data_IF_277060646182
#
_entry.id   IF_277060646182
#
_cell.length_a   1.000
_cell.length_b   1.000
_cell.length_c   1.000
_cell.angle_alpha   90.00
_cell.angle_beta   90.00
_cell.angle_gamma   90.00
#
_symmetry.space_group_name_H-M   'P 1'
#
loop_
_entity.id
_entity.type
_entity.pdbx_description
1 polymer ?
#
# COMPACT_ATOMS: atom_id res chain seq x y z
N UNK A 1 4.10 4.52 22.84
CA UNK A 1 2.37 4.61 22.50
C UNK A 1 1.18 3.90 23.91
N UNK A 2 0.90 4.76 24.72
CA UNK A 2 -0.28 3.98 25.68
C UNK A 2 -1.49 4.06 24.66
N UNK A 3 -1.96 3.23 24.75
CA UNK A 3 -3.15 2.37 24.01
C UNK A 3 -4.52 3.49 23.73
N UNK A 4 -4.14 4.09 22.77
CA UNK A 4 -5.62 4.58 22.29
C UNK A 4 -6.10 6.09 21.61
N UNK A 5 -4.49 6.69 22.14
CA UNK A 5 -4.63 8.21 21.46
C UNK A 5 -3.79 8.90 20.50
N UNK A 6 -4.33 8.05 19.31
CA UNK A 6 -3.04 8.46 17.77
C UNK A 6 -3.59 10.17 17.84
N UNK A 7 -4.73 10.58 18.06
CA UNK A 7 -4.56 12.18 17.74
C UNK A 7 -3.53 13.34 18.68
N UNK A 8 -3.27 12.39 19.91
CA UNK A 8 -2.61 13.27 20.87
C UNK A 8 -1.17 13.08 20.46
N UNK A 9 -0.89 11.60 19.83
CA UNK A 9 0.52 10.84 19.68
C UNK A 9 1.03 11.75 18.65
N UNK A 10 0.24 12.25 17.32
CA UNK A 10 0.59 13.28 15.90
C UNK A 10 0.69 14.03 16.19
N UNK A 11 0.04 15.17 17.52
CA UNK A 11 1.02 16.26 17.90
C UNK A 11 2.13 16.32 17.95
N UNK A 12 2.23 15.14 19.14
CA UNK A 12 3.61 15.20 19.87
C UNK A 12 4.70 14.63 18.60
N UNK A 13 4.34 13.72 17.85
CA UNK A 13 5.32 13.25 16.65
C UNK A 13 5.69 13.77 15.72
N UNK A 14 4.95 15.22 15.14
CA UNK A 14 4.82 16.59 14.68
C UNK A 14 5.93 17.50 15.17
N UNK A 15 5.75 17.93 16.37
CA UNK A 15 6.23 18.66 17.42
C UNK A 15 7.97 18.27 17.23
N UNK A 16 8.09 17.03 17.62
CA UNK A 16 9.19 16.35 17.43
C UNK A 16 9.71 16.27 16.51
N UNK A 17 9.22 16.37 15.39
CA UNK A 17 9.77 16.45 13.69
C UNK A 17 10.21 17.63 13.51
N UNK A 18 9.58 18.47 14.24
CA UNK A 18 10.08 20.23 14.03
C UNK A 18 11.09 20.57 14.60
N UNK A 19 11.41 20.04 15.46
CA UNK A 19 12.15 20.17 16.61
C UNK A 19 13.88 19.80 15.97
N UNK A 20 13.85 17.99 15.78
CA UNK A 20 14.43 17.59 15.52
C UNK A 20 14.44 16.02 14.30
N UNK A 21 14.42 16.65 13.40
CA UNK A 21 13.92 15.64 12.09
C UNK A 21 14.11 14.39 12.02
N UNK A 22 13.79 13.02 12.05
CA UNK A 22 14.36 11.73 11.95
C UNK A 22 13.13 11.17 11.34
N UNK A 23 13.67 10.32 10.73
CA UNK A 23 13.29 9.13 9.93
C UNK A 23 12.13 8.00 10.96
N UNK A 24 12.82 7.52 12.27
CA UNK A 24 11.87 7.21 13.02
C UNK A 24 10.82 7.64 13.10
N UNK A 25 11.10 8.78 13.93
CA UNK A 25 10.04 9.65 14.08
C UNK A 25 9.11 9.76 13.17
N UNK A 26 8.93 10.30 11.83
CA UNK A 26 8.50 10.29 10.49
C UNK A 26 7.62 9.15 10.13
N UNK A 27 8.07 7.46 10.64
CA UNK A 27 7.62 6.41 10.32
C UNK A 27 5.90 6.55 11.44
N UNK A 28 7.07 6.49 12.75
CA UNK A 28 6.09 6.79 13.88
C UNK A 28 4.44 7.90 13.99
N UNK A 29 4.82 8.88 13.18
CA UNK A 29 3.65 9.86 12.63
C UNK A 29 2.85 9.49 11.86
N UNK A 30 3.43 8.24 10.88
CA UNK A 30 2.24 7.90 9.49
C UNK A 30 1.96 6.67 10.40
N UNK A 31 2.31 5.80 11.00
CA UNK A 31 1.53 4.95 12.18
C UNK A 31 0.28 5.36 12.21
N UNK A 32 0.23 6.67 13.10
CA UNK A 32 -0.84 7.40 13.82
C UNK A 32 -1.71 7.76 12.76
N UNK A 33 -1.41 7.88 11.72
CA UNK A 33 -2.22 8.70 10.63
C UNK A 33 -3.28 7.51 9.99
N UNK A 34 -2.83 6.76 9.67
CA UNK A 34 -3.13 5.09 9.24
C UNK A 34 -4.17 4.83 10.27
N UNK A 35 -3.91 4.96 11.77
CA UNK A 35 -4.70 4.56 12.69
C UNK A 35 -5.78 4.97 12.84
N UNK A 36 -5.91 6.76 12.50
CA UNK A 36 -6.68 8.08 11.89
C UNK A 36 -7.40 7.74 10.99
N UNK A 37 -7.27 7.05 10.64
CA UNK A 37 -7.86 6.88 8.31
C UNK A 37 -7.51 8.07 7.84
N UNK A 38 -6.17 8.81 7.89
CA UNK A 38 -5.73 9.94 7.22
C UNK A 38 -4.81 9.58 6.25
N UNK A 39 -5.05 8.46 5.10
CA UNK A 39 -4.52 8.17 4.46
C UNK A 39 -3.47 8.85 3.61
N UNK A 40 -4.10 9.87 3.07
CA UNK A 40 -3.03 11.08 1.88
C UNK A 40 -2.19 11.45 2.58
N UNK A 41 -2.23 12.14 4.22
CA UNK A 41 -1.29 12.61 4.75
C UNK A 41 -0.06 11.36 4.71
N UNK A 42 -0.57 9.95 5.47
CA UNK A 42 0.29 8.81 5.96
C UNK A 42 1.06 9.26 4.32
N UNK A 43 0.80 8.95 3.33
CA UNK A 43 1.45 8.74 2.09
C UNK A 43 2.37 10.08 2.10
N UNK A 44 1.88 10.84 1.89
CA UNK A 44 3.19 12.32 1.79
C UNK A 44 4.64 11.95 2.93
N UNK A 45 3.72 11.29 3.73
CA UNK A 45 5.07 11.30 5.13
C UNK A 45 5.37 10.17 4.62
N UNK A 46 5.41 8.68 3.96
CA UNK A 46 6.00 7.93 3.36
C UNK A 46 7.06 7.98 2.48
N UNK A 47 6.45 9.19 1.21
CA UNK A 47 7.20 9.20 0.32
C UNK A 47 8.62 10.51 0.93
N UNK A 48 7.73 10.82 1.68
CA UNK A 48 9.20 12.00 2.61
C UNK A 48 10.54 11.07 2.75
N UNK A 49 10.04 9.84 3.69
CA UNK A 49 11.16 9.30 3.87
C UNK A 49 11.70 8.36 2.94
N UNK A 50 10.95 8.12 1.76
CA UNK A 50 11.60 6.95 0.64
C UNK A 50 12.78 8.31 -0.08
N UNK A 51 12.38 9.65 -0.48
CA UNK A 51 13.20 10.39 -0.87
C UNK A 51 13.94 10.66 -0.05
N UNK A 52 14.43 10.09 1.14
CA UNK A 52 15.24 10.25 2.22
C UNK A 52 15.79 12.21 2.50
N UNK A 53 14.51 12.05 2.99
CA UNK A 53 14.94 13.70 3.54
C UNK A 53 14.71 13.90 4.47
N UNK A 54 14.69 12.86 5.54
CA UNK A 54 14.92 12.62 7.25
C UNK A 54 16.74 11.82 7.18
N UNK A 55 17.47 12.37 8.27
CA UNK A 55 18.42 11.50 8.43
C UNK A 55 17.96 10.50 9.49
N UNK A 56 19.03 9.23 8.93
CA UNK A 56 18.58 7.81 8.88
C UNK A 56 17.66 6.87 7.96
N UNK A 57 17.39 7.65 7.14
CA UNK A 57 16.32 7.11 5.96
C UNK A 57 16.80 5.99 5.37
N UNK A 58 18.40 5.58 5.49
CA UNK A 58 19.18 4.22 4.95
C UNK A 58 19.48 3.28 5.59
N UNK A 59 18.69 3.15 6.95
CA UNK A 59 18.53 2.34 7.84
C UNK A 59 17.65 1.20 7.02
N UNK A 60 18.16 -0.32 7.04
CA UNK A 60 17.72 -1.22 6.65
C UNK A 60 16.18 -1.27 7.51
N UNK A 61 16.78 -1.61 8.39
CA UNK A 61 15.28 -1.20 9.64
C UNK A 61 14.25 -0.40 9.21
N UNK A 62 14.48 0.38 8.64
CA UNK A 62 13.42 1.51 9.03
C UNK A 62 13.38 0.73 7.33
N UNK A 63 13.21 0.73 6.21
CA UNK A 63 13.07 0.71 5.02
C UNK A 63 12.23 -0.85 5.18
N UNK A 64 12.74 -1.53 5.91
CA UNK A 64 11.40 -2.93 5.99
C UNK A 64 10.17 -2.46 6.62
N UNK A 65 10.13 -1.62 7.99
CA UNK A 65 9.29 -0.79 8.49
C UNK A 65 8.43 -0.01 7.20
N UNK A 66 9.17 0.68 7.02
CA UNK A 66 8.35 1.54 5.45
C UNK A 66 7.28 0.86 4.42
N UNK A 67 8.05 -0.35 4.15
CA UNK A 67 7.04 -1.32 3.22
C UNK A 67 6.26 -2.21 3.61
N UNK A 68 6.86 -2.16 5.21
CA UNK A 68 5.11 -2.80 5.85
C UNK A 68 3.99 -1.37 6.57
N UNK A 69 4.40 -0.40 6.27
CA UNK A 69 3.02 0.58 6.76
C UNK A 69 3.05 0.79 4.97
N UNK A 70 3.63 0.85 4.10
CA UNK A 70 2.92 1.00 2.41
C UNK A 70 1.94 0.10 2.53
N UNK A 71 2.35 -1.50 2.84
CA UNK A 71 1.24 -2.38 2.56
C UNK A 71 0.21 -2.04 3.19
N UNK A 72 0.26 -2.19 4.68
CA UNK A 72 -0.79 -1.52 5.37
C UNK A 72 -1.87 -0.27 5.09
N UNK A 73 -1.17 0.42 4.52
CA UNK A 73 -2.01 1.87 3.81
C UNK A 73 -2.85 1.27 2.70
N UNK A 74 -2.08 0.40 1.70
CA UNK A 74 -2.96 -0.37 0.41
C UNK A 74 -4.10 -1.08 1.48
N UNK A 75 -3.64 -1.71 1.77
CA UNK A 75 -5.03 -2.81 2.50
C UNK A 75 -6.43 -1.78 3.04
N UNK A 76 -5.92 -0.53 3.55
CA UNK A 76 -6.67 0.24 4.19
C UNK A 76 -7.50 1.28 2.92
N UNK A 77 -7.01 1.68 2.11
CA UNK A 77 -7.38 2.37 0.96
C UNK A 77 -8.37 1.19 0.24
N UNK A 78 -8.02 0.10 -0.26
CA UNK A 78 -9.02 -0.89 -1.16
C UNK A 78 -10.42 -1.07 -0.20
N UNK A 79 -10.05 -1.49 1.11
CA UNK A 79 -11.07 -1.75 2.19
C UNK A 79 -11.98 -0.88 1.77
N UNK A 80 -11.93 0.67 1.92
CA UNK A 80 -12.51 1.97 1.93
C UNK A 80 -13.27 1.78 0.12
N UNK A 81 -12.52 1.60 -0.09
CA UNK A 81 -13.19 1.50 -1.69
C UNK A 81 -14.34 1.03 -2.25
N UNK A 82 -13.95 -0.68 -1.38
CA UNK A 82 -14.85 -1.56 -1.53
C UNK A 82 -16.33 -1.45 -0.66
N UNK A 83 -16.04 -1.08 0.62
CA UNK A 83 -17.27 -0.71 1.68
C UNK A 83 -17.68 1.02 1.07
N UNK A 84 -17.64 1.46 0.01
CA UNK A 84 -18.55 2.30 -0.78
C UNK A 84 -19.69 1.95 -0.77
N UNK A 85 -20.72 2.56 -0.54
CA UNK A 85 -22.42 1.78 -1.48
C UNK A 85 -22.15 2.16 -2.24
N UNK A 86 -22.47 1.02 -2.96
CA UNK A 86 -22.88 0.53 -4.32
C UNK A 86 -23.83 2.11 -5.07
N UNK A 87 -22.87 3.32 -5.49
CA UNK A 87 -23.62 4.47 -6.36
C UNK A 87 -22.94 4.77 -7.49
N UNK A 88 -21.82 4.32 -7.79
CA UNK A 88 -21.17 4.64 -9.10
C UNK A 88 -21.13 3.18 -10.04
N UNK A 89 -21.69 3.50 -10.74
CA UNK A 89 -21.29 2.42 -11.96
C UNK A 89 -19.62 2.22 -12.18
N UNK A 90 -19.17 1.65 -11.54
CA UNK A 90 -18.07 1.60 -11.40
C UNK A 90 -17.22 0.27 -11.74
N UNK A 91 -18.01 -0.96 -11.82
CA UNK A 91 -17.47 -2.37 -12.62
C UNK A 91 -16.73 -2.50 -13.39
N UNK A 92 -16.01 -1.42 -14.62
CA UNK A 92 -15.89 -2.36 -15.83
C UNK A 92 -14.61 -1.37 -15.89
N UNK A 93 -14.33 -0.06 -15.71
CA UNK A 93 -13.30 0.80 -15.65
C UNK A 93 -12.25 0.89 -14.86
N UNK A 94 -12.91 0.52 -13.58
CA UNK A 94 -11.64 1.10 -12.35
C UNK A 94 -11.18 -1.06 -12.48
N UNK A 95 -11.97 -2.04 -13.11
CA UNK A 95 -11.17 -3.69 -12.88
C UNK A 95 -10.21 -3.06 -14.31
N UNK A 96 -10.66 -2.40 -15.15
CA UNK A 96 -9.99 -2.69 -16.54
C UNK A 96 -8.88 -1.92 -15.81
N UNK A 97 -8.88 -0.33 -14.82
CA UNK A 97 -7.56 0.56 -14.35
C UNK A 97 -6.83 -0.48 -13.54
N UNK A 98 -7.64 -1.73 -12.57
CA UNK A 98 -6.33 -2.57 -11.70
C UNK A 98 -5.66 -3.51 -12.81
N UNK A 99 -6.28 -3.79 -14.34
CA UNK A 99 -6.12 -4.76 -14.74
C UNK A 99 -4.47 -4.42 -15.47
N UNK A 100 -4.67 -3.25 -16.11
CA UNK A 100 -3.56 -2.05 -16.42
C UNK A 100 -2.30 -2.04 -15.47
N UNK A 101 -2.48 -1.65 -14.94
CA UNK A 101 -1.68 -1.26 -13.22
C UNK A 101 -1.35 -2.94 -12.69
N UNK A 102 -1.47 -4.23 -12.84
CA UNK A 102 -1.16 -4.99 -12.65
C UNK A 102 -0.69 -5.40 -13.46
N UNK A 103 -0.39 -5.50 -15.23
CA UNK A 103 -0.46 -5.57 -15.79
C UNK A 103 1.50 -4.85 -16.12
N UNK A 104 1.08 -3.61 -16.12
CA UNK A 104 2.25 -2.68 -16.07
C UNK A 104 3.08 -3.30 -14.55
N UNK A 105 2.60 -3.94 -13.45
CA UNK A 105 3.78 -4.40 -12.83
C UNK A 105 4.05 -5.46 -12.61
N UNK A 106 3.98 -6.32 -14.36
CA UNK A 106 4.08 -7.63 -14.61
C UNK A 106 3.94 -8.91 -13.39
N UNK A 107 2.73 -8.28 -12.28
CA UNK A 107 2.16 -9.16 -11.70
C UNK A 107 1.46 -10.51 -11.80
N UNK A 108 1.20 -10.67 -13.17
CA UNK A 108 1.07 -11.74 -13.42
C UNK A 108 1.95 -12.34 -14.93
N UNK A 109 2.57 -12.16 -14.21
CA UNK A 109 3.87 -13.10 -15.54
C UNK A 109 4.52 -14.04 -14.31
N UNK A 110 3.48 -14.84 -13.65
CA UNK A 110 4.12 -16.03 -12.62
C UNK A 110 3.57 -16.97 -13.47
N UNK A 111 4.38 -16.76 -13.91
CA UNK A 111 5.03 -18.43 -15.25
C UNK A 111 3.95 -19.73 -14.73
N UNK A 112 3.02 -19.51 -15.51
CA UNK A 112 2.16 -20.60 -16.01
C UNK A 112 3.37 -21.46 -16.10
N UNK A 113 3.49 -23.09 -15.36
CA UNK A 113 4.46 -24.18 -16.11
C UNK A 113 4.34 -24.81 -17.38
N UNK A 114 5.21 -24.86 -17.65
CA UNK A 114 5.13 -24.92 -19.78
C UNK A 114 4.27 -26.61 -20.29
N UNK A 115 4.20 -27.52 -19.25
CA UNK A 115 2.77 -28.36 -18.61
C UNK A 115 1.55 -28.34 -18.91
N UNK A 116 1.34 -27.29 -18.98
CA UNK A 116 -0.10 -26.57 -19.00
C UNK A 116 -0.53 -26.00 -20.45
N UNK A 117 0.23 -26.02 -21.33
CA UNK A 117 0.22 -25.50 -22.69
C UNK A 117 -0.45 -26.59 -23.44
N UNK A 118 0.28 -27.78 -23.20
CA UNK A 118 0.21 -28.91 -23.78
C UNK A 118 -1.54 -29.33 -23.81
N UNK A 119 -2.54 -29.73 -22.43
CA UNK A 119 -3.30 -29.89 -22.20
C UNK A 119 -5.24 -29.34 -22.64
N UNK A 120 -4.62 -28.01 -23.31
CA UNK A 120 -6.06 -27.14 -23.66
C UNK A 120 -5.88 -27.69 -24.87
N UNK A 121 -4.51 -28.01 -26.05
CA UNK A 121 -5.20 -28.62 -27.08
C UNK A 121 -6.20 -29.53 -27.68
N UNK A 122 -6.28 -30.65 -26.43
CA UNK A 122 -6.64 -31.69 -26.68
C UNK A 122 -8.47 -31.77 -26.40
N UNK A 123 -8.71 -31.03 -25.52
CA UNK A 123 -10.23 -30.67 -25.24
C UNK A 123 -10.72 -30.59 -26.23
N UNK A 124 -10.81 -30.35 -27.67
CA UNK A 124 -11.73 -30.00 -28.39
C UNK A 124 -11.90 -31.03 -29.49
N UNK A 125 -11.31 -32.60 -29.36
CA UNK A 125 -12.09 -33.32 -30.07
C UNK A 125 -12.74 -34.17 -29.38
N UNK A 126 -13.32 -34.45 -28.64
CA UNK A 126 -14.08 -35.07 -27.67
C UNK A 126 -15.91 -34.98 -27.96
N UNK A 127 -15.89 -34.34 -29.00
CA UNK A 127 -17.36 -33.79 -29.12
C UNK A 127 -17.86 -34.92 -30.63
N UNK A 128 -17.88 -35.88 -30.65
CA UNK A 128 -18.59 -36.64 -32.02
C UNK A 128 -19.01 -38.21 -31.24
#
# INVERSE_FOLDING_TARGET
MQLGNYSAAEVVYRKAQSIDPDANKACNLCLCLIRQKQYTEARLVIESIVQGKFPGSHDHKLRNRVEELLHELGTCETSLLLSAPSGLSLGDAFVEGLDQLMSRLNLYKSRRLPVFEEISSFRNQLAC
#
